data_IF_787060823010
#
_entry.id   IF_787060823010
#
_cell.length_a   1.000
_cell.length_b   1.000
_cell.length_c   1.000
_cell.angle_alpha   90.00
_cell.angle_beta   90.00
_cell.angle_gamma   90.00
#
_symmetry.space_group_name_H-M   'P 1'
#
loop_
_entity.id
_entity.type
_entity.pdbx_description
1 polymer ?
#
# COMPACT_ATOMS: atom_id res chain seq x y z
N UNK A 1 24.02 26.35 45.97
CA UNK A 1 22.63 27.20 45.87
C UNK A 1 22.68 27.00 44.27
N UNK A 2 21.70 25.44 43.99
CA UNK A 2 20.16 24.82 43.87
C UNK A 2 19.19 26.23 43.59
N UNK A 3 18.17 25.67 42.43
CA UNK A 3 17.04 26.44 42.02
C UNK A 3 17.35 26.51 40.55
N UNK A 4 16.62 26.56 39.44
CA UNK A 4 15.49 26.32 39.42
C UNK A 4 15.37 25.22 38.27
N UNK A 5 13.90 24.52 38.14
CA UNK A 5 13.87 23.32 37.25
C UNK A 5 13.11 24.27 36.36
N UNK A 6 12.97 24.47 34.98
CA UNK A 6 11.72 25.01 34.12
C UNK A 6 11.92 23.86 32.63
N UNK A 7 10.42 23.40 33.43
CA UNK A 7 9.93 22.61 32.11
C UNK A 7 9.13 23.51 30.69
N UNK A 8 9.43 22.87 29.61
CA UNK A 8 9.05 23.31 28.77
C UNK A 8 8.27 22.28 27.81
N UNK A 9 7.41 22.34 26.86
CA UNK A 9 6.56 20.73 26.09
C UNK A 9 7.56 21.07 24.85
N UNK A 10 8.09 19.61 24.60
CA UNK A 10 8.41 19.18 23.00
C UNK A 10 6.59 19.44 22.28
N UNK A 11 6.66 20.58 21.65
CA UNK A 11 5.75 20.54 20.68
C UNK A 11 5.97 19.68 19.60
N UNK A 12 4.58 18.53 19.45
CA UNK A 12 4.30 17.82 18.25
C UNK A 12 4.59 18.54 16.90
N UNK A 13 5.09 18.57 15.86
CA UNK A 13 4.51 19.28 14.98
C UNK A 13 4.28 17.49 14.09
N UNK A 14 2.91 17.63 14.24
CA UNK A 14 2.63 16.64 12.99
C UNK A 14 2.35 17.29 11.82
N UNK A 15 3.58 17.36 11.21
CA UNK A 15 3.40 17.28 9.64
C UNK A 15 2.66 16.39 9.04
N UNK A 16 1.39 16.83 8.71
CA UNK A 16 0.42 15.96 8.41
C UNK A 16 0.32 15.96 6.66
N UNK A 17 1.23 15.08 6.20
CA UNK A 17 1.40 14.71 4.66
C UNK A 17 -0.06 14.16 4.42
N UNK A 18 -1.10 15.12 4.33
CA UNK A 18 -2.32 14.72 3.38
C UNK A 18 -1.13 14.43 1.94
N UNK A 19 -1.30 13.46 0.92
CA UNK A 19 -1.05 13.04 -0.13
C UNK A 19 -2.25 11.87 -0.17
N UNK A 20 -3.12 13.06 -0.42
CA UNK A 20 -4.47 12.65 -1.03
C UNK A 20 -4.05 11.54 -2.28
N UNK A 21 -4.26 10.84 -2.45
CA UNK A 21 -4.52 9.35 -3.66
C UNK A 21 -5.27 10.85 -4.20
N UNK A 22 -4.60 10.45 -5.80
CA UNK A 22 -5.91 11.45 -7.02
C UNK A 22 -7.07 10.04 -7.03
N UNK A 23 -7.49 9.06 -6.33
CA UNK A 23 -8.93 8.61 -6.86
C UNK A 23 -10.00 8.79 -6.06
N UNK A 24 -9.84 10.14 -5.34
CA UNK A 24 -10.82 11.12 -4.97
C UNK A 24 -11.54 11.85 -5.90
N UNK A 25 -11.56 11.61 -7.39
CA UNK A 25 -12.13 12.90 -7.95
C UNK A 25 -13.27 11.97 -9.25
N UNK A 26 -13.41 10.35 -8.69
CA UNK A 26 -14.79 10.41 -9.89
C UNK A 26 -15.51 9.41 -8.89
N UNK A 27 -16.19 9.58 -8.17
CA UNK A 27 -17.40 8.96 -7.64
C UNK A 27 -19.06 10.44 -7.36
N UNK A 28 -19.11 10.74 -8.66
CA UNK A 28 -20.14 11.32 -8.44
C UNK A 28 -21.00 10.41 -9.56
N UNK A 29 -22.38 9.81 -9.41
CA UNK A 29 -23.32 9.60 -10.29
C UNK A 29 -23.43 7.80 -10.18
N UNK A 30 -24.40 7.64 -9.88
CA UNK A 30 -24.86 6.45 -10.35
C UNK A 30 -25.88 5.69 -9.03
N UNK A 31 -26.78 5.92 -8.81
CA UNK A 31 -28.02 5.03 -7.67
C UNK A 31 -27.68 3.66 -8.89
N UNK A 32 -27.62 2.54 -8.42
CA UNK A 32 -28.39 1.64 -9.08
C UNK A 32 -28.85 0.53 -7.06
N UNK A 33 -29.77 0.16 -6.83
CA UNK A 33 -29.47 -0.98 -5.76
C UNK A 33 -29.51 -2.16 -6.55
N UNK A 34 -29.05 -3.30 -5.22
CA UNK A 34 -29.00 -4.13 -5.07
C UNK A 34 -27.19 -4.97 -5.00
N UNK A 35 -27.24 -5.54 -3.83
CA UNK A 35 -25.93 -5.57 -2.90
C UNK A 35 -24.65 -5.16 -2.69
N UNK A 36 -24.45 -4.20 -1.55
CA UNK A 36 -23.45 -3.57 -1.34
C UNK A 36 -22.22 -4.26 -1.51
N UNK A 37 -21.49 -4.12 -3.07
CA UNK A 37 -20.25 -4.60 -3.74
C UNK A 37 -19.51 -4.61 -2.33
N UNK A 38 -18.93 -6.51 -2.06
CA UNK A 38 -18.05 -6.03 -1.19
C UNK A 38 -16.40 -5.88 -1.56
N UNK A 39 -16.47 -5.44 -2.76
CA UNK A 39 -15.06 -4.73 -3.10
C UNK A 39 -15.73 -3.15 -2.83
N UNK A 40 -16.47 -2.59 -3.17
CA UNK A 40 -16.93 -1.24 -2.86
C UNK A 40 -16.63 -0.93 -1.43
N UNK A 41 -17.23 -2.52 -0.91
CA UNK A 41 -16.88 -2.34 0.95
C UNK A 41 -15.27 -1.80 0.67
N UNK A 42 -14.37 -2.91 0.38
CA UNK A 42 -13.30 -3.27 0.56
C UNK A 42 -12.60 -1.13 0.66
N UNK A 43 -12.79 -1.00 -0.60
CA UNK A 43 -12.47 0.03 -1.28
C UNK A 43 -12.66 1.50 -0.18
N UNK A 44 -13.78 1.40 0.78
CA UNK A 44 -14.25 2.23 1.84
C UNK A 44 -13.64 1.91 2.84
N UNK A 45 -13.52 0.37 3.75
CA UNK A 45 -12.50 0.20 4.55
C UNK A 45 -10.89 0.39 4.49
N UNK A 46 -10.34 0.69 3.64
CA UNK A 46 -9.28 0.85 3.22
C UNK A 46 -8.95 2.19 3.24
N UNK A 47 -10.04 2.68 2.65
CA UNK A 47 -9.76 4.74 2.93
C UNK A 47 -9.86 5.56 4.10
N UNK A 48 -10.88 5.01 4.73
CA UNK A 48 -11.59 5.25 6.07
C UNK A 48 -10.75 4.88 7.38
N UNK A 49 -11.86 4.03 8.00
CA UNK A 49 -11.26 3.07 8.75
C UNK A 49 -10.23 2.52 9.16
N UNK A 50 -9.19 1.97 8.43
CA UNK A 50 -8.13 1.50 8.56
C UNK A 50 -6.98 3.03 8.75
N UNK A 51 -7.30 4.13 8.39
CA UNK A 51 -6.47 5.27 7.85
C UNK A 51 -6.74 5.94 9.35
N UNK A 52 -7.90 5.96 10.00
CA UNK A 52 -8.79 6.79 10.93
C UNK A 52 -7.68 5.73 12.14
N UNK A 53 -7.77 4.71 12.43
CA UNK A 53 -7.19 3.65 13.14
C UNK A 53 -5.69 3.77 13.25
N UNK A 54 -4.89 3.89 12.21
CA UNK A 54 -3.78 4.15 11.70
C UNK A 54 -3.09 5.65 12.40
N UNK A 55 -3.66 6.65 12.29
CA UNK A 55 -3.25 8.00 12.68
C UNK A 55 -3.95 8.24 14.18
N UNK A 56 -4.35 7.61 14.74
CA UNK A 56 -4.83 7.36 16.42
C UNK A 56 -3.66 6.16 17.17
N UNK A 57 -2.62 5.55 16.21
CA UNK A 57 -2.16 4.86 16.79
C UNK A 57 -2.16 3.34 17.03
N UNK A 58 -3.21 2.99 16.57
CA UNK A 58 -3.88 1.68 16.33
C UNK A 58 -3.06 0.95 15.19
N UNK A 59 -2.13 0.70 15.46
CA UNK A 59 -1.67 -0.13 14.46
C UNK A 59 -1.81 -1.73 14.33
N UNK A 60 -2.54 -2.24 15.33
CA UNK A 60 -3.12 -3.55 15.29
C UNK A 60 -4.72 -3.61 14.86
N UNK A 61 -5.33 -2.67 15.05
CA UNK A 61 -6.77 -2.46 14.20
C UNK A 61 -6.57 -2.24 12.85
N UNK A 62 -5.86 -1.32 12.60
CA UNK A 62 -5.24 -0.59 11.51
C UNK A 62 -4.93 -1.94 10.64
N UNK A 63 -3.71 -2.89 10.75
CA UNK A 63 -3.32 -3.90 10.42
C UNK A 63 -4.51 -5.07 10.14
N UNK A 64 -5.09 -5.56 11.16
CA UNK A 64 -6.58 -6.27 10.77
C UNK A 64 -7.57 -5.83 9.88
N UNK A 65 -7.78 -4.64 9.93
CA UNK A 65 -9.02 -3.91 8.62
C UNK A 65 -8.01 -4.15 7.17
N UNK A 66 -6.96 -3.73 7.15
CA UNK A 66 -5.87 -3.92 5.82
C UNK A 66 -5.96 -5.07 5.25
N UNK A 67 -5.30 -6.33 6.27
CA UNK A 67 -5.40 -7.83 5.90
C UNK A 67 -6.27 -8.36 5.14
N UNK A 68 -7.73 -8.24 6.33
CA UNK A 68 -8.42 -8.12 5.94
C UNK A 68 -9.44 -8.03 3.75
N UNK A 69 -8.96 -6.77 3.70
CA UNK A 69 -9.57 -6.24 2.10
C UNK A 69 -8.68 -6.64 1.04
N UNK A 70 -7.00 -7.09 1.77
CA UNK A 70 -6.17 -7.67 1.02
C UNK A 70 -6.70 -8.96 0.36
N UNK A 71 -7.31 -9.84 1.68
CA UNK A 71 -8.26 -10.96 1.28
C UNK A 71 -9.52 -10.95 0.37
N UNK A 72 -9.67 -9.47 -0.14
CA UNK A 72 -11.18 -9.76 -0.63
C UNK A 72 -10.32 -9.89 -2.11
N UNK A 73 -9.45 -8.72 -1.97
CA UNK A 73 -8.29 -8.78 -3.60
C UNK A 73 -8.08 -9.79 -4.14
N UNK A 74 -7.29 -10.15 -3.17
CA UNK A 74 -7.32 -11.94 -3.44
C UNK A 74 -8.24 -12.93 -4.46
N UNK A 75 -9.62 -12.80 -3.85
CA UNK A 75 -10.94 -13.51 -3.84
C UNK A 75 -11.14 -12.89 -5.28
N UNK A 76 -11.14 -11.78 -5.42
CA UNK A 76 -11.77 -10.94 -6.51
C UNK A 76 -10.59 -10.83 -7.80
N UNK A 77 -8.95 -11.34 -7.13
CA UNK A 77 -8.30 -11.37 -8.78
C UNK A 77 -8.21 -12.84 -9.02
N UNK A 78 -8.54 -13.38 -8.37
CA UNK A 78 -9.00 -14.95 -8.65
C UNK A 78 -10.37 -14.94 -9.99
N UNK A 79 -11.09 -14.63 -9.53
CA UNK A 79 -12.53 -15.03 -10.37
C UNK A 79 -12.17 -13.96 -11.49
N UNK A 80 -11.23 -12.50 -11.63
CA UNK A 80 -11.31 -11.67 -13.12
C UNK A 80 -9.93 -12.85 -13.56
N UNK A 81 -9.10 -13.50 -13.06
CA UNK A 81 -8.32 -13.99 -14.21
C UNK A 81 -9.20 -15.15 -14.85
N UNK A 82 -9.83 -15.92 -13.90
CA UNK A 82 -10.74 -16.67 -14.53
C UNK A 82 -11.47 -16.38 -15.78
N UNK A 83 -12.29 -15.08 -15.52
CA UNK A 83 -12.88 -14.56 -16.58
C UNK A 83 -12.21 -14.42 -17.47
N UNK A 84 -11.11 -13.94 -17.05
CA UNK A 84 -10.05 -13.24 -18.16
C UNK A 84 -9.83 -14.70 -19.63
N UNK A 85 -9.51 -15.79 -19.04
CA UNK A 85 -9.34 -16.88 -19.36
C UNK A 85 -10.20 -17.35 -20.59
N UNK A 86 -11.84 -17.10 -20.00
CA UNK A 86 -12.69 -17.38 -21.25
C UNK A 86 -13.38 -15.95 -22.17
N UNK A 87 -12.62 -15.08 -21.54
CA UNK A 87 -13.14 -13.80 -22.48
C UNK A 87 -12.67 -13.51 -23.72
N UNK A 88 -13.51 -13.16 -24.71
CA UNK A 88 -13.32 -12.69 -25.92
C UNK A 88 -12.46 -11.47 -25.68
N UNK A 89 -11.74 -11.22 -27.08
CA UNK A 89 -10.46 -9.91 -27.29
C UNK A 89 -11.14 -8.67 -26.36
N UNK A 90 -12.18 -8.05 -26.63
CA UNK A 90 -12.84 -6.40 -26.16
C UNK A 90 -12.99 -7.05 -24.81
N UNK A 91 -13.70 -8.01 -23.93
CA UNK A 91 -13.78 -8.03 -23.29
C UNK A 91 -12.41 -8.16 -21.79
N UNK A 92 -11.36 -8.98 -22.53
CA UNK A 92 -9.99 -8.84 -21.96
C UNK A 92 -9.32 -8.02 -21.73
N UNK A 93 -9.49 -7.19 -22.60
CA UNK A 93 -8.99 -5.59 -22.21
C UNK A 93 -9.70 -5.38 -21.21
N UNK A 94 -10.48 -5.06 -21.09
CA UNK A 94 -11.49 -4.47 -19.68
C UNK A 94 -10.94 -5.40 -18.36
N UNK A 95 -10.84 -6.52 -18.35
CA UNK A 95 -10.91 -7.69 -17.66
C UNK A 95 -9.54 -7.60 -16.87
N UNK A 96 -8.34 -7.51 -18.07
CA UNK A 96 -6.81 -6.50 -18.01
C UNK A 96 -6.44 -5.13 -16.98
N UNK A 97 -7.50 -4.13 -17.45
CA UNK A 97 -7.64 -3.37 -16.90
C UNK A 97 -7.70 -3.42 -15.17
N UNK A 98 -8.96 -4.03 -15.13
CA UNK A 98 -9.33 -4.18 -13.91
C UNK A 98 -8.28 -4.87 -12.64
N UNK A 99 -8.30 -6.23 -13.45
CA UNK A 99 -6.60 -7.01 -12.70
C UNK A 99 -5.57 -6.28 -12.14
N UNK A 100 -5.34 -5.05 -13.28
CA UNK A 100 -4.04 -4.19 -13.13
C UNK A 100 -4.71 -3.28 -12.10
N UNK A 101 -5.58 -2.80 -11.97
CA UNK A 101 -6.41 -1.79 -11.00
C UNK A 101 -6.22 -2.41 -9.45
N UNK A 102 -7.03 -3.57 -9.55
CA UNK A 102 -6.67 -4.25 -7.52
C UNK A 102 -5.50 -4.98 -7.84
N UNK A 103 -5.00 -5.29 -8.46
CA UNK A 103 -3.23 -5.34 -8.09
C UNK A 103 -2.34 -4.39 -7.34
N UNK A 104 -3.01 -3.03 -8.06
CA UNK A 104 -2.31 -2.27 -7.77
C UNK A 104 -2.71 -1.69 -5.89
N UNK A 105 -3.91 -1.82 -5.95
CA UNK A 105 -4.78 -1.66 -4.47
C UNK A 105 -4.16 -2.76 -3.86
N UNK A 106 -3.81 -3.99 -3.88
CA UNK A 106 -3.67 -4.68 -2.55
C UNK A 106 -2.26 -4.09 -2.69
N UNK A 107 -1.23 -3.88 -3.55
CA UNK A 107 0.15 -3.82 -3.55
C UNK A 107 0.13 -2.13 -2.31
N UNK A 108 -0.37 -1.20 -2.40
CA UNK A 108 -0.97 -0.27 -1.19
C UNK A 108 -0.94 -0.66 0.07
N UNK A 109 -1.84 -1.41 0.14
CA UNK A 109 -2.90 -1.91 1.38
C UNK A 109 -1.42 -3.17 2.43
N UNK A 110 -0.83 -3.74 1.56
CA UNK A 110 0.29 -4.68 1.97
C UNK A 110 1.38 -3.53 2.26
N UNK A 111 1.65 -2.27 1.49
CA UNK A 111 2.48 -1.30 2.23
C UNK A 111 2.58 -0.86 3.51
N UNK A 112 0.75 -0.25 3.41
CA UNK A 112 0.25 0.16 4.52
C UNK A 112 0.32 -1.07 5.87
N UNK A 113 0.26 -2.15 5.48
CA UNK A 113 0.21 -3.58 6.84
C UNK A 113 1.70 -3.19 6.97
N UNK A 114 2.96 -3.42 6.39
CA UNK A 114 4.26 -3.14 6.20
C UNK A 114 4.82 -2.12 7.48
N UNK A 115 3.97 -0.71 7.02
CA UNK A 115 3.84 0.32 7.52
C UNK A 115 3.41 -0.03 9.43
N UNK A 116 2.59 -0.72 9.68
CA UNK A 116 1.49 -0.95 10.66
C UNK A 116 2.71 -1.83 11.45
N UNK A 117 3.12 -2.62 10.83
CA UNK A 117 4.41 -4.11 11.41
C UNK A 117 5.37 -3.28 11.81
N UNK A 118 5.84 -1.98 11.31
CA UNK A 118 6.95 -1.34 11.25
C UNK A 118 6.76 -0.47 12.66
N UNK A 119 5.87 0.36 12.45
CA UNK A 119 5.43 0.63 14.26
C UNK A 119 5.61 -0.21 15.42
N UNK A 120 5.22 -0.77 14.80
CA UNK A 120 4.75 -2.31 15.89
C UNK A 120 6.17 -2.71 16.60
N UNK A 121 7.55 -2.24 15.77
CA UNK A 121 8.69 -3.13 16.21
C UNK A 121 8.76 -4.31 15.03
N UNK A 122 8.02 -4.96 14.57
CA UNK A 122 7.90 -6.28 13.98
C UNK A 122 8.49 -6.34 12.81
N UNK A 123 9.67 -5.99 12.92
CA UNK A 123 10.23 -5.52 11.76
C UNK A 123 10.18 -6.60 10.56
N UNK A 124 10.89 -7.74 10.38
CA UNK A 124 10.82 -8.99 9.71
C UNK A 124 9.82 -9.35 9.01
N UNK A 125 8.55 -9.29 10.23
CA UNK A 125 7.26 -9.19 8.92
C UNK A 125 6.67 -8.22 8.08
N UNK A 126 7.20 -7.05 9.20
CA UNK A 126 7.12 -5.51 7.98
C UNK A 126 8.02 -5.67 6.80
N UNK A 127 9.09 -6.55 6.71
CA UNK A 127 10.01 -6.83 5.67
C UNK A 127 9.42 -7.54 4.52
N UNK A 128 8.53 -8.66 4.97
CA UNK A 128 7.42 -9.33 3.94
C UNK A 128 6.73 -8.86 2.78
N UNK A 129 5.49 -8.10 3.95
CA UNK A 129 4.79 -7.34 3.44
C UNK A 129 5.16 -6.17 2.38
N UNK A 130 6.50 -5.45 3.15
CA UNK A 130 7.16 -4.68 1.93
C UNK A 130 7.56 -5.34 0.21
N UNK A 131 8.07 -6.30 0.75
CA UNK A 131 8.62 -6.97 -0.31
C UNK A 131 7.50 -7.70 -1.07
N UNK A 132 5.94 -8.47 -0.30
CA UNK A 132 5.27 -8.44 -1.24
C UNK A 132 4.66 -7.48 -2.21
N UNK A 133 4.42 -6.02 -1.87
CA UNK A 133 4.09 -5.10 -2.07
C UNK A 133 5.47 -4.54 -3.61
N UNK A 134 6.62 -4.82 -3.14
CA UNK A 134 7.39 -4.39 -4.37
C UNK A 134 7.27 -5.21 -5.41
N UNK A 135 6.99 -6.14 -4.81
CA UNK A 135 6.93 -7.44 -6.34
C UNK A 135 6.10 -7.67 -6.63
N UNK A 136 4.75 -6.56 -6.42
CA UNK A 136 3.25 -6.89 -6.94
C UNK A 136 3.41 -5.45 -8.25
N UNK A 137 4.56 -4.30 -7.87
CA UNK A 137 4.61 -3.14 -8.15
C UNK A 137 6.14 -2.67 -9.30
N UNK A 138 6.73 -4.02 -9.23
CA UNK A 138 7.57 -4.07 -9.89
C UNK A 138 7.15 -3.89 -11.58
N UNK A 139 6.08 -4.75 -12.07
CA UNK A 139 6.15 -4.70 -13.67
C UNK A 139 5.56 -3.44 -13.95
N UNK A 140 4.97 -2.85 -12.85
CA UNK A 140 3.92 -1.16 -13.02
C UNK A 140 4.92 -0.18 -13.34
N UNK A 141 6.05 0.04 -12.86
CA UNK A 141 7.47 0.51 -12.30
C UNK A 141 8.23 0.66 -14.16
N UNK A 142 8.36 -0.87 -14.02
CA UNK A 142 8.88 -0.85 -15.26
C UNK A 142 8.46 -0.46 -16.60
N UNK A 143 7.16 -0.61 -16.61
CA UNK A 143 6.51 -0.27 -18.00
C UNK A 143 5.92 1.33 -17.76
N UNK A 144 6.83 2.21 -16.85
CA UNK A 144 7.09 3.84 -16.94
C UNK A 144 5.76 3.46 -15.41
N UNK A 145 5.07 3.32 -14.74
CA UNK A 145 4.27 4.02 -13.87
C UNK A 145 4.68 4.35 -13.09
N UNK A 146 4.11 5.96 -13.01
CA UNK A 146 4.89 6.55 -11.87
C UNK A 146 3.78 7.22 -10.71
N UNK A 147 4.38 6.60 -9.34
CA UNK A 147 2.89 6.49 -8.60
C UNK A 147 4.12 6.39 -6.91
N UNK A 148 3.77 7.76 -6.20
CA UNK A 148 4.79 8.09 -4.80
C UNK A 148 4.63 6.21 -4.03
N UNK A 149 3.66 5.92 -3.94
CA UNK A 149 3.69 4.51 -3.27
C UNK A 149 5.02 3.50 -3.50
N UNK A 150 4.95 3.26 -4.96
CA UNK A 150 6.42 2.13 -5.41
C UNK A 150 7.33 2.87 -4.79
N UNK A 151 7.78 4.25 -4.99
CA UNK A 151 9.25 4.84 -4.15
C UNK A 151 8.99 4.72 -3.17
N UNK A 152 8.32 4.97 -2.35
CA UNK A 152 7.89 4.33 -0.50
C UNK A 152 8.17 3.06 0.02
N UNK A 153 7.53 2.23 -0.86
CA UNK A 153 7.73 0.30 -0.48
C UNK A 153 8.70 0.26 -0.66
N UNK A 154 9.79 0.86 -2.14
CA UNK A 154 11.29 0.47 -2.25
C UNK A 154 12.16 0.69 -1.13
N UNK A 155 11.58 2.40 -0.80
CA UNK A 155 12.63 2.88 0.27
C UNK A 155 12.23 2.07 1.54
N UNK A 156 11.08 1.97 2.11
CA UNK A 156 11.13 1.32 3.32
C UNK A 156 11.45 -0.11 3.46
N UNK A 157 10.96 -0.70 2.26
CA UNK A 157 11.95 -2.43 2.45
C UNK A 157 13.63 -2.17 2.43
N UNK A 158 14.51 -1.21 1.60
CA UNK A 158 16.25 -1.12 1.68
C UNK A 158 15.96 -0.50 3.51
N UNK A 159 15.59 0.46 3.81
CA UNK A 159 15.57 1.04 4.90
C UNK A 159 14.94 -0.17 6.10
N UNK A 160 14.38 -0.98 5.82
CA UNK A 160 14.07 -1.98 7.18
C UNK A 160 14.95 -3.24 7.03
N UNK A 161 15.63 -3.82 5.83
CA UNK A 161 16.89 -4.47 5.09
C UNK A 161 17.79 -4.13 6.03
N UNK A 162 18.73 -2.81 5.49
CA UNK A 162 19.52 -2.16 6.71
C UNK A 162 19.81 -2.00 8.24
N UNK A 163 18.47 -1.73 8.49
CA UNK A 163 18.05 -1.96 10.32
C UNK A 163 17.92 -3.07 10.98
N UNK A 164 17.70 -3.92 9.89
CA UNK A 164 18.00 -5.76 10.21
C UNK A 164 19.05 -6.16 10.16
N UNK A 165 20.42 -5.29 9.73
CA UNK A 165 21.42 -5.89 9.13
C UNK A 165 21.51 -6.95 7.90
N UNK A 166 20.52 -6.93 6.85
CA UNK A 166 20.53 -7.51 5.54
C UNK A 166 21.17 -6.92 4.81
N UNK A 167 22.43 -6.42 4.58
CA UNK A 167 22.83 -5.71 3.87
C UNK A 167 23.01 -6.01 2.10
N UNK A 168 22.66 -7.22 1.87
CA UNK A 168 22.75 -7.73 0.57
C UNK A 168 21.42 -7.56 0.06
N UNK A 169 20.37 -7.68 0.58
CA UNK A 169 19.16 -7.82 0.25
C UNK A 169 18.95 -6.34 0.15
N UNK A 170 19.47 -5.54 0.97
CA UNK A 170 19.44 -4.15 0.73
C UNK A 170 19.79 -3.74 -0.93
N UNK A 171 21.45 -3.69 -0.97
CA UNK A 171 21.74 -3.81 -1.96
C UNK A 171 21.16 -4.09 -2.96
N UNK A 172 20.52 -5.20 -3.71
CA UNK A 172 19.85 -5.75 -4.11
C UNK A 172 18.38 -5.31 -4.91
N UNK A 173 18.24 -4.91 -3.39
CA UNK A 173 16.66 -3.88 -3.76
C UNK A 173 17.25 -2.68 -4.09
N UNK A 174 17.97 -1.91 -3.74
CA UNK A 174 18.54 -0.83 -4.10
C UNK A 174 18.77 -0.71 -5.46
N UNK A 175 19.47 -1.47 -6.24
CA UNK A 175 20.08 -2.13 -7.39
C UNK A 175 18.41 -2.05 -8.38
N UNK A 176 17.39 -2.94 -8.32
CA UNK A 176 16.22 -2.98 -8.64
C UNK A 176 15.57 -1.57 -8.75
N UNK A 177 15.22 -0.91 -7.49
CA UNK A 177 14.94 0.68 -7.72
C UNK A 177 15.75 1.40 -8.25
N UNK A 178 17.05 1.45 -8.34
CA UNK A 178 17.76 2.65 -9.77
C UNK A 178 17.50 1.51 -11.22
N UNK A 179 17.15 0.42 -11.64
CA UNK A 179 16.65 -0.24 -12.69
C UNK A 179 15.12 0.95 -12.91
N UNK A 180 14.28 0.37 -12.20
CA UNK A 180 13.38 1.27 -12.02
C UNK A 180 13.09 2.78 -12.38
N UNK A 181 13.97 3.42 -11.31
CA UNK A 181 13.99 4.70 -11.97
C UNK A 181 14.41 5.09 -12.90
N UNK A 182 15.22 4.46 -13.71
CA UNK A 182 15.36 4.52 -15.27
C UNK A 182 14.96 4.45 -15.77
N UNK A 183 13.85 3.30 -16.08
CA UNK A 183 13.11 3.01 -17.00
C UNK A 183 11.68 3.76 -17.01
N UNK A 184 12.20 4.94 -16.09
CA UNK A 184 10.99 6.15 -15.93
C UNK A 184 11.43 7.19 -16.65
N UNK A 185 12.90 7.63 -17.33
CA UNK A 185 13.72 8.53 -17.47
C UNK A 185 13.01 8.63 -19.75
#
# INVERSE_FOLDING_TARGET
MITGFSSAAVSGGGDSLQTQSPVQQTAAGGANGGKVNLLDKAYSMDTTRAFEAFNQGDYQSSMIMLKGTISVYDDELLKLRERLERAEPEQSRVITAEIERITCLKADNLQHVGNCLSHLGLYEDAIKYYRQAVDLYHPFAMRGWQNSYIDMAYEALIGLYNKVGKKAEAAQISSEFQEVKASRK
#
